data_IF_763616438448
#
_entry.id   IF_763616438448
#
_cell.length_a   1.000
_cell.length_b   1.000
_cell.length_c   1.000
_cell.angle_alpha   90.00
_cell.angle_beta   90.00
_cell.angle_gamma   90.00
#
_symmetry.space_group_name_H-M   'P 1'
#
loop_
_entity.id
_entity.type
_entity.pdbx_description
1 polymer ?
#
# COMPACT_ATOMS: atom_id res chain seq x y z
N UNK A 1 -5.59 -29.84 -1.47
CA UNK A 1 -5.55 -29.75 -1.54
C UNK A 1 -6.30 -28.43 -1.48
N UNK A 2 -6.31 -28.01 -0.44
CA UNK A 2 -6.51 -27.27 -1.29
C UNK A 2 -6.14 -26.37 -0.96
N UNK A 3 -5.93 -25.86 -1.16
CA UNK A 3 -5.33 -25.15 -0.96
C UNK A 3 -6.07 -24.24 -0.78
N UNK A 4 -5.96 -24.09 -0.86
CA UNK A 4 -6.90 -23.09 -0.01
C UNK A 4 -6.49 -22.55 0.73
N UNK A 5 -6.02 -22.74 1.17
CA UNK A 5 -5.62 -22.51 1.78
C UNK A 5 -4.72 -21.57 2.77
N UNK A 6 -3.99 -21.25 1.65
CA UNK A 6 -2.82 -20.26 1.94
C UNK A 6 -2.83 -18.86 1.91
N UNK A 7 -3.81 -18.22 2.27
CA UNK A 7 -4.52 -16.78 2.25
C UNK A 7 -3.23 -16.14 3.15
N UNK A 8 -2.90 -15.09 2.23
CA UNK A 8 -1.93 -13.89 3.32
C UNK A 8 -2.79 -13.02 3.43
N UNK A 9 -2.98 -12.58 4.35
CA UNK A 9 -3.71 -11.77 5.18
C UNK A 9 -2.25 -10.41 5.75
N UNK A 10 -2.35 -9.55 4.89
CA UNK A 10 -1.26 -8.38 5.02
C UNK A 10 -2.37 -7.53 5.10
N UNK A 11 -1.58 -6.61 6.63
CA UNK A 11 -2.17 -5.44 7.33
C UNK A 11 -2.57 -4.25 5.40
N UNK A 12 -3.67 -3.56 6.51
CA UNK A 12 -4.11 -2.89 5.05
C UNK A 12 -3.37 -1.29 5.11
N UNK A 13 -2.36 -0.76 6.00
CA UNK A 13 -1.56 -0.45 5.33
C UNK A 13 -0.36 -1.15 4.58
N UNK A 14 -0.16 -2.07 4.43
CA UNK A 14 0.54 -2.42 3.49
C UNK A 14 0.31 -3.00 2.37
N UNK A 15 -0.77 -3.22 2.13
CA UNK A 15 -1.80 -3.29 0.84
C UNK A 15 -1.97 -2.19 0.39
N UNK A 16 -2.37 -0.72 0.94
CA UNK A 16 -2.66 0.46 0.55
C UNK A 16 -1.32 0.84 -0.04
N UNK A 17 -0.35 0.53 0.86
CA UNK A 17 1.25 0.84 0.69
C UNK A 17 1.34 1.14 -0.82
N UNK A 18 1.03 -0.74 -1.19
CA UNK A 18 1.63 -1.21 -2.75
C UNK A 18 1.05 -0.45 -3.23
N UNK A 19 -0.59 -0.54 -3.39
CA UNK A 19 -0.91 0.78 -4.15
C UNK A 19 -0.48 1.99 -4.42
N UNK A 20 -0.55 2.71 -3.89
CA UNK A 20 0.30 3.85 -4.15
C UNK A 20 1.47 4.05 -4.46
N UNK A 21 2.38 3.21 -4.24
CA UNK A 21 3.64 2.76 -4.90
C UNK A 21 3.60 2.69 -6.38
N UNK A 22 2.51 1.71 -6.84
CA UNK A 22 2.12 1.68 -8.23
C UNK A 22 1.21 2.87 -8.71
N UNK A 23 1.16 3.91 -8.45
CA UNK A 23 0.68 4.95 -8.54
C UNK A 23 -0.91 5.03 -8.74
N UNK A 24 -1.47 4.41 -8.21
CA UNK A 24 -3.25 4.27 -8.04
C UNK A 24 -3.98 5.25 -7.59
N UNK A 25 -3.43 5.82 -6.55
CA UNK A 25 -3.78 6.66 -5.94
C UNK A 25 -3.54 8.56 -6.01
N UNK A 26 -2.35 8.46 -7.35
CA UNK A 26 -2.18 9.95 -7.44
C UNK A 26 -1.24 10.23 -6.29
N UNK A 27 -1.35 11.50 -5.90
CA UNK A 27 -0.43 11.99 -4.77
C UNK A 27 -1.25 13.27 -3.93
N UNK A 28 -0.27 13.28 -3.24
CA UNK A 28 -0.66 14.64 -2.36
C UNK A 28 -2.40 14.71 -1.46
N UNK A 29 -2.75 15.56 -1.41
CA UNK A 29 -3.88 15.14 -0.74
C UNK A 29 -4.92 14.50 -1.65
N UNK A 30 -5.36 14.72 -2.51
CA UNK A 30 -5.84 13.36 -4.13
C UNK A 30 -5.67 11.79 -3.33
N UNK A 31 -4.61 11.90 -2.83
CA UNK A 31 -4.03 10.42 -2.54
C UNK A 31 -4.80 10.20 -1.23
N UNK A 32 -4.73 11.71 -0.10
CA UNK A 32 -5.05 11.30 1.11
C UNK A 32 -6.57 10.77 1.15
N UNK A 33 -7.31 11.93 0.21
CA UNK A 33 -8.46 11.88 0.19
C UNK A 33 -9.11 10.32 -0.41
N UNK A 34 -8.61 9.73 -1.06
CA UNK A 34 -8.73 8.51 -2.24
C UNK A 34 -8.76 7.13 -1.38
N UNK A 35 -7.68 7.21 -0.15
CA UNK A 35 -7.11 6.54 0.45
C UNK A 35 -8.48 6.38 1.66
N UNK A 36 -8.79 7.04 2.06
CA UNK A 36 -9.63 7.56 3.52
C UNK A 36 -10.55 7.31 2.37
N UNK A 37 -11.57 7.15 1.28
CA UNK A 37 -12.46 7.37 0.96
C UNK A 37 -12.81 5.29 0.46
N UNK A 38 -11.51 4.74 0.90
CA UNK A 38 -11.13 3.20 0.25
C UNK A 38 -11.18 2.51 2.01
N UNK A 39 -11.09 3.25 2.85
CA UNK A 39 -11.27 2.91 3.92
C UNK A 39 -9.89 2.71 4.54
N UNK A 40 -9.12 3.34 4.28
CA UNK A 40 -7.43 3.30 4.68
C UNK A 40 -7.38 4.59 5.38
N UNK A 41 -6.55 4.15 6.61
CA UNK A 41 -5.67 5.48 6.84
C UNK A 41 -4.40 5.66 6.71
N UNK A 42 -4.80 7.11 5.75
CA UNK A 42 -3.75 7.46 5.12
C UNK A 42 -2.86 7.78 5.62
N UNK A 43 -2.62 7.90 6.88
CA UNK A 43 -0.97 8.34 7.86
C UNK A 43 -0.32 7.01 7.88
N UNK A 44 -0.88 5.82 8.21
CA UNK A 44 -0.37 4.89 8.52
C UNK A 44 0.10 3.80 6.85
N UNK A 45 -0.65 4.20 5.68
CA UNK A 45 -0.09 3.99 4.46
C UNK A 45 0.49 4.87 4.13
N UNK A 46 0.43 6.04 4.23
CA UNK A 46 2.28 6.88 4.50
C UNK A 46 3.41 6.30 5.21
N UNK A 47 3.26 6.02 6.07
CA UNK A 47 4.33 5.63 6.87
C UNK A 47 5.03 4.00 6.43
N UNK A 48 3.91 3.49 5.73
CA UNK A 48 4.27 1.90 4.99
C UNK A 48 4.78 2.59 3.53
N UNK A 49 4.24 3.40 3.08
CA UNK A 49 5.28 3.70 1.88
C UNK A 49 6.76 4.52 1.95
N UNK A 50 6.49 5.42 3.02
CA UNK A 50 8.14 5.53 3.37
C UNK A 50 9.06 4.29 3.32
N UNK A 51 8.06 3.16 4.54
CA UNK A 51 9.11 2.08 4.28
C UNK A 51 9.54 1.40 3.37
N UNK A 52 8.66 1.22 2.52
CA UNK A 52 8.74 0.32 1.64
C UNK A 52 9.48 0.79 0.13
N UNK A 53 9.64 2.35 -0.28
CA UNK A 53 10.01 2.88 -0.96
C UNK A 53 11.78 2.61 -1.34
N UNK A 54 12.39 2.48 0.20
CA UNK A 54 13.68 1.94 -0.51
C UNK A 54 14.09 0.49 -0.75
N UNK A 55 13.03 -0.09 -0.09
CA UNK A 55 12.84 -1.87 -0.94
C UNK A 55 12.75 -1.63 -2.11
N UNK A 56 11.54 -1.29 -3.08
CA UNK A 56 11.40 -1.04 -4.07
C UNK A 56 12.66 -0.55 -5.22
N UNK A 57 12.97 0.68 -4.55
CA UNK A 57 13.95 1.38 -5.12
C UNK A 57 15.14 0.24 -5.54
N UNK A 58 15.59 -0.89 -4.57
CA UNK A 58 16.65 -1.24 -4.53
C UNK A 58 16.54 -2.64 -5.64
N UNK A 59 14.82 -3.00 -5.85
CA UNK A 59 14.92 -3.93 -6.85
C UNK A 59 14.67 -3.37 -7.79
N UNK A 60 14.44 -1.94 -8.25
CA UNK A 60 14.25 -1.38 -9.30
C UNK A 60 15.17 -1.64 -10.57
N UNK A 61 14.54 -1.61 -11.87
CA UNK A 61 15.85 -2.07 -12.39
C UNK A 61 16.24 -0.76 -13.61
#
# INVERSE_FOLDING_TARGET
MNNETFVIKLPSAISGAILVIVGMYGNGEERKKALEKDGFNASEVQRAVNDLLPIFNKYKE
#
